data_IF_879121133909
#
_entry.id   IF_879121133909
#
_cell.length_a   1.000
_cell.length_b   1.000
_cell.length_c   1.000
_cell.angle_alpha   90.00
_cell.angle_beta   90.00
_cell.angle_gamma   90.00
#
_symmetry.space_group_name_H-M   'P 1'
#
loop_
_entity.id
_entity.type
_entity.pdbx_description
1 polymer ?
#
# COMPACT_ATOMS: atom_id res chain seq x y z
N UNK A 1 29.52 -19.77 -38.51
CA UNK A 1 29.50 -18.65 -38.98
C UNK A 1 29.62 -17.54 -37.46
N UNK A 2 30.54 -16.35 -37.33
CA UNK A 2 30.81 -15.59 -36.42
C UNK A 2 30.17 -13.98 -37.09
N UNK A 3 29.32 -13.58 -35.99
CA UNK A 3 28.79 -12.45 -35.93
C UNK A 3 29.96 -11.41 -36.03
N UNK A 4 29.99 -10.57 -37.01
CA UNK A 4 31.47 -9.53 -37.29
C UNK A 4 31.50 -8.35 -36.39
N UNK A 5 29.53 -8.27 -35.70
CA UNK A 5 28.93 -6.82 -35.39
C UNK A 5 28.25 -7.06 -34.67
N UNK A 6 27.57 -6.41 -33.37
CA UNK A 6 26.84 -6.54 -32.62
C UNK A 6 25.36 -6.08 -33.15
N UNK A 7 24.15 -7.04 -34.17
CA UNK A 7 22.74 -6.34 -34.41
C UNK A 7 22.47 -5.55 -33.44
N UNK A 8 22.46 -5.30 -32.14
CA UNK A 8 21.61 -4.54 -31.37
C UNK A 8 22.41 -3.21 -31.11
N UNK A 9 23.37 -2.78 -31.59
CA UNK A 9 24.63 -1.54 -31.85
C UNK A 9 23.35 -0.60 -32.92
N UNK A 10 22.95 -1.21 -33.70
CA UNK A 10 22.11 -0.60 -34.60
C UNK A 10 20.42 -0.12 -34.22
N UNK A 11 20.12 -0.85 -33.13
CA UNK A 11 18.98 -0.70 -32.73
C UNK A 11 18.59 0.74 -31.79
N UNK A 12 18.13 1.73 -32.24
CA UNK A 12 17.87 2.84 -31.06
C UNK A 12 17.48 2.69 -29.83
N UNK A 13 18.03 2.88 -29.15
CA UNK A 13 17.20 3.05 -27.61
C UNK A 13 15.39 3.82 -28.12
N UNK A 14 14.43 3.40 -27.18
CA UNK A 14 13.74 4.49 -27.04
C UNK A 14 13.94 5.42 -26.28
N UNK A 15 13.52 7.21 -27.09
CA UNK A 15 13.81 7.99 -26.11
C UNK A 15 12.75 7.86 -24.51
N UNK A 16 13.64 7.63 -23.50
CA UNK A 16 13.08 7.84 -21.84
C UNK A 16 11.87 9.38 -22.26
N UNK A 17 10.79 9.57 -22.41
CA UNK A 17 10.18 10.78 -21.64
C UNK A 17 10.85 10.81 -20.13
N UNK A 18 10.99 11.91 -19.40
CA UNK A 18 10.70 12.10 -18.42
C UNK A 18 8.89 11.91 -17.56
N UNK A 19 8.82 10.39 -17.14
CA UNK A 19 7.14 11.06 -16.51
C UNK A 19 7.64 11.35 -15.23
N UNK A 20 6.76 12.43 -15.28
CA UNK A 20 6.51 12.98 -13.84
C UNK A 20 5.62 12.12 -12.91
N UNK A 21 6.51 11.83 -11.53
CA UNK A 21 5.80 10.85 -10.83
C UNK A 21 4.55 10.92 -10.52
N UNK A 22 3.64 10.44 -10.42
CA UNK A 22 2.31 10.95 -10.19
C UNK A 22 2.58 10.33 -8.85
N UNK A 23 2.16 10.74 -7.41
CA UNK A 23 2.14 10.62 -6.40
C UNK A 23 1.33 12.02 -5.31
N UNK A 24 0.34 11.42 -4.55
CA UNK A 24 -0.03 11.98 -3.54
C UNK A 24 1.08 13.17 -2.82
N UNK A 25 0.64 14.25 -2.39
CA UNK A 25 1.41 15.10 -1.74
C UNK A 25 0.77 15.10 -0.46
N UNK A 26 1.38 15.78 0.40
CA UNK A 26 1.35 15.43 2.45
C UNK A 26 -0.26 16.27 2.68
N UNK A 27 -1.00 17.07 2.54
CA UNK A 27 -2.23 17.55 2.38
C UNK A 27 -3.47 16.94 1.41
N UNK A 28 -2.99 16.19 0.20
CA UNK A 28 -3.43 14.69 -0.61
C UNK A 28 -3.86 13.74 0.60
N UNK A 29 -2.37 13.29 1.02
CA UNK A 29 -2.49 12.23 2.53
C UNK A 29 -3.81 12.60 2.88
N UNK A 30 -3.10 13.74 3.41
CA UNK A 30 -4.10 13.87 5.17
C UNK A 30 -5.78 13.88 4.62
N UNK A 31 -6.11 14.82 3.35
CA UNK A 31 -7.38 14.64 3.04
C UNK A 31 -8.17 13.19 2.71
N UNK A 32 -7.00 12.15 2.44
CA UNK A 32 -7.14 10.63 1.62
C UNK A 32 -7.80 10.41 3.09
N UNK A 33 -7.32 10.25 3.95
CA UNK A 33 -7.27 9.44 5.12
C UNK A 33 -8.43 10.28 6.13
N UNK A 34 -8.47 11.52 6.04
CA UNK A 34 -9.88 11.71 6.18
C UNK A 34 -10.96 11.78 6.15
N UNK A 35 -11.05 11.65 4.70
CA UNK A 35 -12.18 10.98 3.57
C UNK A 35 -12.44 9.42 4.06
N UNK A 36 -11.72 8.88 4.50
CA UNK A 36 -11.84 7.26 5.39
C UNK A 36 -12.11 7.11 6.49
N UNK A 37 -11.83 8.20 6.94
CA UNK A 37 -12.51 7.80 8.49
C UNK A 37 -14.03 8.90 8.71
N UNK A 38 -14.22 9.71 8.02
CA UNK A 38 -15.28 10.60 7.92
C UNK A 38 -16.53 10.08 6.77
N UNK A 39 -16.13 9.64 5.37
CA UNK A 39 -16.98 9.39 4.95
C UNK A 39 -17.92 10.32 4.17
N UNK A 40 -17.84 11.28 4.53
CA UNK A 40 -18.76 12.52 4.54
C UNK A 40 -18.86 13.45 2.54
N UNK A 41 -17.62 12.80 1.51
CA UNK A 41 -17.88 13.34 0.66
C UNK A 41 -18.21 11.58 -0.40
N UNK A 42 -18.47 9.97 0.05
CA UNK A 42 -19.03 9.15 -0.65
C UNK A 42 -20.89 9.49 -0.66
N UNK A 43 -20.94 8.74 -1.72
CA UNK A 43 -22.65 8.52 -2.15
C UNK A 43 -23.16 8.07 -0.75
N UNK A 44 -24.52 7.99 -1.17
CA UNK A 44 -25.32 7.40 -0.07
C UNK A 44 -25.15 6.21 0.07
N UNK A 45 -24.82 5.15 -1.21
CA UNK A 45 -24.90 3.77 -1.62
C UNK A 45 -23.26 3.19 -0.54
N UNK A 46 -22.66 4.30 -1.08
CA UNK A 46 -20.96 4.01 -0.26
C UNK A 46 -20.84 3.81 0.86
N UNK A 47 -21.68 5.02 1.73
CA UNK A 47 -21.74 5.30 3.15
C UNK A 47 -22.66 3.66 4.00
N UNK A 48 -23.43 3.32 3.14
CA UNK A 48 -23.85 1.91 3.56
C UNK A 48 -23.13 0.76 4.22
N UNK A 49 -21.83 0.69 2.77
CA UNK A 49 -20.96 0.07 2.91
C UNK A 49 -19.57 0.52 4.13
N UNK A 50 -19.33 1.61 4.18
CA UNK A 50 -18.26 2.51 4.82
C UNK A 50 -18.24 2.19 6.48
N UNK A 51 -19.62 2.59 6.80
CA UNK A 51 -19.47 2.44 8.22
C UNK A 51 -19.21 1.04 8.78
N UNK A 52 -19.22 0.16 8.04
CA UNK A 52 -18.79 -1.41 8.01
C UNK A 52 -17.18 -1.84 7.79
N UNK A 53 -16.87 -1.07 7.15
CA UNK A 53 -15.29 -1.17 6.62
C UNK A 53 -14.71 -0.26 6.76
N UNK A 54 -14.80 0.95 7.21
CA UNK A 54 -13.98 2.00 7.62
C UNK A 54 -12.66 2.41 8.44
N UNK A 55 -12.99 1.22 9.34
CA UNK A 55 -11.68 0.81 10.49
C UNK A 55 -11.08 -0.02 9.62
N UNK A 56 -11.07 -0.77 9.02
CA UNK A 56 -10.23 -1.18 8.01
C UNK A 56 -9.33 -0.64 6.96
N UNK A 57 -10.47 -0.03 6.27
CA UNK A 57 -10.15 0.47 5.13
C UNK A 57 -8.75 2.06 5.49
N UNK A 58 -9.37 2.94 7.00
CA UNK A 58 -8.54 3.76 7.69
C UNK A 58 -7.09 2.50 8.32
N UNK A 59 -7.09 1.14 8.29
CA UNK A 59 -6.15 0.77 8.56
C UNK A 59 -4.76 0.02 7.60
N UNK A 60 -5.85 -0.37 6.99
CA UNK A 60 -4.98 -0.60 5.44
C UNK A 60 -4.62 0.47 4.61
N UNK A 61 -4.62 1.56 4.67
CA UNK A 61 -4.85 2.12 3.82
C UNK A 61 -3.05 3.08 4.47
N UNK A 62 -3.16 3.29 6.18
CA UNK A 62 -2.08 4.06 6.49
C UNK A 62 -1.07 3.32 6.82
N UNK A 63 -1.39 1.85 6.91
CA UNK A 63 -0.34 0.84 6.81
C UNK A 63 0.32 0.73 5.43
N UNK A 64 -0.09 1.08 3.98
CA UNK A 64 0.29 1.48 2.77
C UNK A 64 0.74 2.45 2.98
N UNK A 65 0.84 3.78 2.91
CA UNK A 65 1.13 5.35 3.20
C UNK A 65 2.28 5.21 4.25
N UNK A 66 2.48 4.59 5.14
CA UNK A 66 3.16 4.69 6.52
C UNK A 66 4.44 3.46 6.36
N UNK A 67 4.32 2.70 5.50
CA UNK A 67 5.27 1.37 5.04
C UNK A 67 6.05 1.17 3.67
N UNK A 68 4.74 1.81 2.67
CA UNK A 68 5.14 1.67 1.10
C UNK A 68 5.54 0.01 0.58
N UNK A 69 4.62 -0.92 1.60
CA UNK A 69 4.64 -2.38 1.18
C UNK A 69 3.82 -2.40 -0.21
N UNK A 70 3.97 -3.25 -0.51
CA UNK A 70 3.43 -3.48 -1.92
C UNK A 70 1.48 -4.38 -1.90
N UNK A 71 1.00 -3.63 -2.54
CA UNK A 71 -0.32 -3.94 -2.18
C UNK A 71 -0.38 -5.96 -1.97
N UNK A 72 0.08 -6.95 -2.79
CA UNK A 72 0.27 -8.06 -2.82
C UNK A 72 0.49 -8.54 -0.96
N UNK A 73 1.89 -7.47 -0.86
CA UNK A 73 2.60 -8.05 0.58
C UNK A 73 1.19 -7.93 1.57
N UNK A 74 0.61 -6.67 1.73
CA UNK A 74 -0.39 -6.23 2.20
C UNK A 74 -1.68 -6.99 2.30
N UNK A 75 -1.86 -7.89 1.33
CA UNK A 75 -3.37 -8.55 1.44
C UNK A 75 -2.88 -10.08 1.96
N UNK A 76 -1.72 -10.40 1.64
CA UNK A 76 -1.03 -11.67 2.22
C UNK A 76 -0.55 -11.54 3.48
N UNK A 77 -0.99 -10.54 4.42
CA UNK A 77 0.00 -10.22 6.22
C UNK A 77 -1.36 -11.11 6.83
N UNK A 78 -0.57 -11.93 7.50
CA UNK A 78 -1.32 -12.55 8.75
C UNK A 78 -1.55 -11.81 10.12
N UNK A 79 -2.52 -12.35 10.80
CA UNK A 79 -2.06 -11.36 12.46
C UNK A 79 -1.04 -12.54 13.16
N UNK A 80 -0.46 -13.40 13.00
CA UNK A 80 1.24 -13.11 13.78
C UNK A 80 2.16 -12.86 12.59
N UNK A 81 1.66 -11.55 11.46
CA UNK A 81 2.91 -11.14 11.06
C UNK A 81 3.31 -9.76 11.96
N UNK A 82 1.93 -9.14 12.54
CA UNK A 82 2.04 -8.08 12.95
C UNK A 82 2.76 -7.94 14.20
N UNK A 83 3.52 -6.89 14.41
CA UNK A 83 4.35 -6.87 16.39
C UNK A 83 3.91 -5.01 16.57
N UNK A 84 2.97 -4.98 17.15
CA UNK A 84 2.59 -3.90 17.68
C UNK A 84 3.14 -3.38 18.88
N UNK A 85 4.32 -4.50 19.79
CA UNK A 85 5.31 -3.99 20.50
C UNK A 85 6.33 -3.34 20.07
N UNK A 86 6.85 -3.98 18.87
CA UNK A 86 8.06 -3.28 18.54
C UNK A 86 7.60 -2.26 16.93
N UNK A 87 6.44 -2.58 16.56
CA UNK A 87 6.32 -1.50 15.80
C UNK A 87 7.05 -1.92 14.21
N UNK A 88 6.44 -3.24 13.77
CA UNK A 88 6.91 -3.96 13.14
C UNK A 88 5.88 -4.55 12.45
N UNK A 89 5.88 -4.88 10.78
CA UNK A 89 5.48 -6.15 10.29
C UNK A 89 6.29 -7.20 9.53
N UNK A 90 6.00 -8.30 9.89
CA UNK A 90 6.88 -9.70 8.80
C UNK A 90 6.13 -9.51 7.50
N UNK A 91 6.97 -9.62 6.31
CA UNK A 91 6.05 -9.55 5.22
C UNK A 91 7.14 -10.42 4.32
N UNK A 92 6.56 -11.27 3.13
CA UNK A 92 6.79 -12.37 2.47
C UNK A 92 7.27 -11.55 1.05
N UNK A 93 8.40 -11.51 1.08
CA UNK A 93 8.71 -10.81 -0.18
C UNK A 93 8.81 -11.76 -1.81
N UNK A 94 8.35 -11.28 -2.93
CA UNK A 94 8.92 -12.17 -3.82
C UNK A 94 10.41 -13.11 -3.98
N UNK A 95 10.56 -14.54 -3.94
CA UNK A 95 11.52 -14.98 -3.65
C UNK A 95 11.84 -15.84 -2.42
N UNK A 96 10.86 -15.37 -1.55
CA UNK A 96 10.59 -16.11 -0.20
C UNK A 96 11.47 -15.92 1.01
N UNK A 97 11.69 -14.47 0.66
CA UNK A 97 12.75 -13.86 1.54
C UNK A 97 12.03 -12.89 3.03
N UNK A 98 12.04 -13.46 3.46
CA UNK A 98 11.22 -12.51 5.08
C UNK A 98 11.81 -11.44 5.46
N UNK A 99 10.86 -10.44 5.46
CA UNK A 99 11.69 -8.75 5.74
C UNK A 99 10.62 -8.33 6.78
N UNK A 100 11.67 -7.74 7.90
CA UNK A 100 10.51 -6.81 9.35
C UNK A 100 10.32 -5.72 8.22
N UNK A 101 9.53 -4.77 8.62
CA UNK A 101 9.40 -3.48 7.91
C UNK A 101 8.38 -2.82 9.33
N UNK A 102 9.39 -1.36 9.56
CA UNK A 102 8.96 -0.51 10.85
C UNK A 102 8.04 0.32 10.25
N UNK A 103 6.97 0.20 11.58
CA UNK A 103 6.07 1.39 10.97
C UNK A 103 5.79 2.56 12.23
N UNK A 104 5.22 3.89 11.93
CA UNK A 104 5.33 4.95 13.60
C UNK A 104 3.71 4.55 13.85
N UNK A 105 3.52 5.67 15.19
CA UNK A 105 2.53 5.27 16.05
C UNK A 105 1.20 5.25 15.24
N UNK A 106 1.18 6.28 13.99
CA UNK A 106 -0.03 6.84 13.26
C UNK A 106 -0.45 4.90 12.57
N UNK A 107 0.37 4.23 11.94
CA UNK A 107 -0.13 2.98 11.76
C UNK A 107 -0.30 1.92 12.73
N UNK A 108 0.48 1.94 13.96
CA UNK A 108 0.33 1.46 14.91
C UNK A 108 -1.13 1.45 15.34
N UNK A 109 -1.58 3.19 15.76
CA UNK A 109 -3.09 2.96 16.33
C UNK A 109 -4.02 2.81 15.54
N UNK A 110 -4.05 3.11 14.00
CA UNK A 110 -5.14 2.38 13.15
C UNK A 110 -4.73 0.93 13.08
N UNK A 111 -3.82 -0.01 12.95
CA UNK A 111 -4.22 -1.29 12.58
C UNK A 111 -4.71 -1.82 14.74
N UNK A 112 -4.27 -1.42 15.74
CA UNK A 112 -4.47 -1.67 16.82
C UNK A 112 -6.13 -1.48 17.08
N UNK A 113 -6.68 -0.42 16.60
CA UNK A 113 -8.07 -0.24 16.13
C UNK A 113 -9.13 -1.23 15.49
N UNK A 114 -8.56 -1.30 14.06
CA UNK A 114 -9.14 -2.76 13.00
C UNK A 114 -8.66 -3.75 13.34
N UNK A 115 -7.65 -4.36 14.50
CA UNK A 115 -7.83 -5.50 15.44
C UNK A 115 -7.90 -5.80 16.53
N UNK A 116 -8.98 -5.22 17.38
CA UNK A 116 -10.34 -5.10 18.21
C UNK A 116 -11.31 -5.30 17.47
N UNK A 117 -11.35 -4.73 16.35
CA UNK A 117 -12.60 -5.03 15.58
C UNK A 117 -12.92 -6.08 14.69
N UNK A 118 -11.58 -6.99 14.42
CA UNK A 118 -11.15 -8.13 13.63
C UNK A 118 -11.10 -9.31 14.48
N UNK A 119 -11.09 -9.00 15.96
CA UNK A 119 -11.34 -10.07 16.67
C UNK A 119 -13.02 -10.79 17.02
N UNK A 120 -13.78 -9.99 16.53
CA UNK A 120 -14.87 -10.01 16.52
C UNK A 120 -15.62 -10.54 15.37
N UNK A 121 -15.11 -10.65 14.21
CA UNK A 121 -14.93 -11.13 13.13
C UNK A 121 -14.83 -12.64 12.72
N UNK A 122 -15.69 -13.85 12.94
CA UNK A 122 -15.14 -15.28 12.79
C UNK A 122 -14.96 -15.12 11.01
N UNK A 123 -13.73 -15.59 10.45
CA UNK A 123 -13.50 -15.69 9.14
C UNK A 123 -14.03 -16.87 8.76
N UNK A 124 -14.12 -17.08 7.19
CA UNK A 124 -14.47 -18.31 6.63
C UNK A 124 -13.62 -18.81 6.88
N UNK A 125 -13.68 -20.39 7.00
CA UNK A 125 -12.62 -21.59 6.87
C UNK A 125 -11.82 -21.59 5.91
N UNK A 126 -10.29 -21.67 6.39
CA UNK A 126 -8.71 -21.23 5.93
C UNK A 126 -8.64 -19.96 5.75
N UNK A 127 -9.14 -18.71 6.21
CA UNK A 127 -9.05 -17.71 6.54
C UNK A 127 -8.72 -16.82 7.84
N UNK A 128 -8.68 -17.75 8.75
CA UNK A 128 -8.52 -17.57 10.09
C UNK A 128 -7.64 -16.58 10.30
N UNK A 129 -6.43 -16.82 10.23
CA UNK A 129 -5.13 -16.00 10.25
C UNK A 129 -5.05 -14.87 9.16
N UNK A 130 -5.71 -14.49 8.33
CA UNK A 130 -6.08 -13.69 7.61
C UNK A 130 -6.22 -12.41 8.50
N UNK A 131 -4.84 -10.89 8.14
CA UNK A 131 -5.22 -9.75 8.81
C UNK A 131 -6.38 -9.12 8.67
N UNK A 132 -6.28 -8.84 6.99
CA UNK A 132 -7.40 -8.11 6.28
C UNK A 132 -8.63 -8.89 5.79
N UNK A 133 -10.05 -8.62 6.28
CA UNK A 133 -10.79 -8.96 5.80
C UNK A 133 -11.84 -8.72 4.87
N UNK A 134 -12.27 -9.22 3.49
CA UNK A 134 -13.33 -8.51 2.53
C UNK A 134 -14.78 -8.32 3.47
N UNK A 135 -15.58 -8.30 2.96
CA UNK A 135 -16.88 -7.75 3.81
C UNK A 135 -17.46 -9.11 3.85
N UNK A 136 -17.22 -10.30 2.89
CA UNK A 136 -17.31 -11.93 2.95
C UNK A 136 -16.12 -12.68 3.65
N UNK A 137 -15.84 -11.99 4.58
CA UNK A 137 -15.26 -12.63 6.22
C UNK A 137 -14.09 -13.46 5.32
N UNK A 138 -13.25 -12.97 4.00
CA UNK A 138 -12.19 -13.82 3.52
C UNK A 138 -11.18 -13.06 3.38
N UNK A 139 -9.97 -13.43 3.38
CA UNK A 139 -8.96 -12.77 3.21
C UNK A 139 -8.99 -11.93 1.93
N UNK A 140 -8.94 -10.53 2.55
CA UNK A 140 -9.40 -9.44 0.87
C UNK A 140 -8.26 -9.53 -0.15
N UNK A 141 -8.51 -9.32 -1.12
CA UNK A 141 -7.93 -9.70 -2.81
C UNK A 141 -7.20 -8.35 -3.05
N UNK A 142 -6.26 -8.55 -4.11
CA UNK A 142 -5.38 -7.43 -4.10
C UNK A 142 -6.63 -6.00 -4.85
N UNK A 143 -7.84 -6.83 -5.75
CA UNK A 143 -8.49 -6.05 -6.41
C UNK A 143 -9.06 -5.35 -5.52
N UNK A 144 -10.00 -5.96 -4.61
CA UNK A 144 -10.73 -5.44 -3.80
C UNK A 144 -9.72 -3.70 -3.05
N UNK A 145 -8.51 -3.76 -2.89
CA UNK A 145 -7.87 -2.71 -2.48
C UNK A 145 -7.25 -1.81 -3.04
N UNK A 146 -7.24 -2.28 -4.75
CA UNK A 146 -7.26 -1.46 -5.65
C UNK A 146 -8.65 -0.73 -6.12
N UNK A 147 -9.55 -0.98 -5.50
CA UNK A 147 -10.70 -0.49 -6.11
C UNK A 147 -11.41 0.31 -4.56
N UNK A 148 -10.66 0.03 -3.53
CA UNK A 148 -10.88 0.53 -2.49
C UNK A 148 -10.37 2.27 -2.88
N UNK A 149 -8.32 1.81 -2.92
CA UNK A 149 -7.52 3.10 -3.04
C UNK A 149 -8.17 4.10 -3.42
N UNK A 150 -8.99 3.19 -5.65
CA UNK A 150 -9.39 4.25 -6.08
C UNK A 150 -10.78 5.08 -5.79
N UNK A 151 -11.32 4.37 -4.82
CA UNK A 151 -12.65 4.69 -4.12
C UNK A 151 -12.82 6.39 -3.53
N UNK A 152 -11.58 6.15 -2.72
CA UNK A 152 -11.29 7.24 -1.60
C UNK A 152 -10.49 8.18 -2.75
N UNK A 153 -9.58 8.31 -3.23
CA UNK A 153 -8.35 8.95 -4.12
C UNK A 153 -9.39 9.64 -5.13
N UNK A 154 -10.48 8.95 -4.97
CA UNK A 154 -11.32 10.26 -6.95
C UNK A 154 -11.76 11.22 -5.46
N UNK A 155 -12.13 11.38 -4.42
CA UNK A 155 -12.91 12.31 -3.15
C UNK A 155 -11.59 13.43 -3.17
N UNK A 156 -10.16 12.85 -3.15
CA UNK A 156 -9.98 14.27 -2.84
C UNK A 156 -8.36 14.45 -4.28
N UNK A 157 -8.67 13.73 -5.32
CA UNK A 157 -7.90 13.85 -6.93
C UNK A 157 -8.70 14.12 -8.02
N UNK A 158 -8.80 14.76 -9.08
CA UNK A 158 -9.44 14.11 -10.07
C UNK A 158 -8.58 13.86 -11.35
N UNK A 159 -7.56 14.91 -11.08
CA UNK A 159 -6.13 14.73 -11.89
C UNK A 159 -5.66 13.75 -11.71
N UNK A 160 -5.31 12.86 -10.87
CA UNK A 160 -3.94 11.78 -10.69
C UNK A 160 -4.66 10.58 -10.44
N UNK A 161 -4.44 9.67 -11.44
CA UNK A 161 -4.67 8.32 -11.31
C UNK A 161 -3.77 7.64 -10.30
N UNK A 162 -4.48 7.56 -8.85
CA UNK A 162 -3.51 6.91 -7.74
C UNK A 162 -4.50 5.53 -7.62
N UNK A 163 -3.26 4.58 -7.48
CA UNK A 163 -3.46 3.13 -7.13
C UNK A 163 -2.12 2.44 -6.31
N UNK A 164 -2.69 1.62 -5.77
CA UNK A 164 -1.46 1.20 -4.39
C UNK A 164 -0.13 1.27 -4.92
N UNK A 165 0.53 0.97 -5.88
CA UNK A 165 1.68 1.55 -6.51
C UNK A 165 2.13 2.85 -6.41
N UNK A 166 1.16 3.93 -6.31
CA UNK A 166 1.54 5.26 -6.23
C UNK A 166 0.97 5.54 -5.02
N UNK A 167 0.69 4.96 -4.07
CA UNK A 167 0.71 4.90 -2.44
C UNK A 167 1.94 5.09 -2.63
N UNK A 168 2.50 3.88 -2.52
CA UNK A 168 4.09 3.15 -2.66
C UNK A 168 5.20 4.35 -2.97
N UNK A 169 4.68 4.97 -3.98
CA UNK A 169 5.66 6.05 -4.56
C UNK A 169 5.36 7.06 -3.62
N UNK A 170 4.50 7.91 -2.97
CA UNK A 170 4.06 8.27 -2.36
C UNK A 170 5.31 8.02 -1.02
N UNK A 171 4.93 7.16 -0.60
CA UNK A 171 5.83 7.06 0.61
C UNK A 171 7.26 7.06 0.18
N UNK A 172 7.66 6.23 -0.51
CA UNK A 172 9.07 6.38 -1.51
C UNK A 172 9.53 7.98 -1.22
N UNK A 173 9.10 8.45 -1.80
CA UNK A 173 9.25 10.30 -2.30
C UNK A 173 9.09 10.45 -0.89
N UNK A 174 8.20 10.62 0.14
CA UNK A 174 8.00 11.52 1.48
C UNK A 174 9.73 10.96 2.12
N UNK A 175 10.42 9.70 2.09
CA UNK A 175 11.24 8.98 3.00
C UNK A 175 12.55 9.25 1.82
N UNK A 176 12.71 9.83 0.90
CA UNK A 176 13.83 10.64 -0.12
C UNK A 176 13.84 12.02 0.78
N UNK A 177 12.32 12.66 0.77
CA UNK A 177 12.57 13.82 0.78
C UNK A 177 13.68 14.29 2.45
N UNK A 178 12.61 13.17 3.68
CA UNK A 178 13.51 13.57 5.20
C UNK A 178 15.02 12.68 4.73
N UNK A 179 15.06 12.43 4.47
CA UNK A 179 16.31 11.15 4.50
C UNK A 179 17.58 12.12 3.71
N UNK A 180 17.32 12.24 2.21
CA UNK A 180 18.24 12.77 1.04
C UNK A 180 18.87 11.06 0.56
N UNK A 181 18.55 10.20 0.94
CA UNK A 181 19.13 8.92 0.75
C UNK A 181 18.52 8.38 -0.07
N UNK A 182 19.05 7.87 -1.23
CA UNK A 182 18.24 7.15 -2.21
C UNK A 182 18.43 5.73 -1.80
N UNK A 183 19.53 5.42 -1.53
CA UNK A 183 19.75 3.96 -0.92
C UNK A 183 18.94 3.28 -0.43
N UNK A 184 18.97 4.20 1.31
CA UNK A 184 17.98 3.53 2.41
C UNK A 184 16.58 3.60 1.39
N UNK A 185 16.20 4.51 0.46
CA UNK A 185 14.87 4.26 0.30
C UNK A 185 14.83 3.26 -0.91
N UNK A 186 15.92 2.61 -1.76
CA UNK A 186 15.59 1.09 -2.44
C UNK A 186 15.91 0.36 -1.39
N UNK A 187 16.27 0.28 -0.64
CA UNK A 187 16.36 -0.64 0.33
C UNK A 187 15.11 -1.42 1.16
N UNK A 188 14.49 -0.33 1.88
CA UNK A 188 13.69 0.15 2.56
C UNK A 188 12.05 -1.05 1.30
N UNK A 189 12.30 -0.18 0.24
CA UNK A 189 11.37 -0.46 -1.41
C UNK A 189 11.62 -1.74 -1.33
N UNK A 190 12.48 -2.51 -1.18
CA UNK A 190 13.52 -3.76 -1.52
C UNK A 190 13.68 -3.53 -3.35
N UNK A 191 14.12 -2.44 -3.89
CA UNK A 191 14.62 -2.61 -4.91
C UNK A 191 16.04 -3.02 -5.15
N UNK A 192 16.10 -4.26 -5.95
CA UNK A 192 17.22 -5.00 -6.01
C UNK A 192 18.03 -4.08 -6.70
N UNK A 193 18.25 -2.89 -7.74
CA UNK A 193 19.32 -2.19 -8.42
C UNK A 193 18.33 -0.73 -8.49
N UNK A 194 19.50 0.36 -8.08
CA UNK A 194 19.62 1.89 -8.44
C UNK A 194 20.17 2.49 -9.41
N UNK A 195 19.71 1.87 -10.15
CA UNK A 195 19.91 2.50 -11.77
C UNK A 195 18.82 3.00 -12.20
#
# INVERSE_FOLDING_TARGET
EFIQSNPASKVSTPKIHDKNIIRLDADEVANLLDEVESGENLTKKQQMFHDRTKVRDLALLTLMLGTGIRVSECVGLDLDDVDLKNNGIKIHRKGGAEVVVYFGEEVRNALCGYMEERKLITPVSGDENALFLSMQKRRIGVRAVENLVKKYAKLVTNLKNITPHKLRSTYGTSLYRETGDIYLVADVLGHKDVN
#
